data_IF_225489131224
#
_entry.id   IF_225489131224
#
_cell.length_a   1.000
_cell.length_b   1.000
_cell.length_c   1.000
_cell.angle_alpha   90.00
_cell.angle_beta   90.00
_cell.angle_gamma   90.00
#
_symmetry.space_group_name_H-M   'P 1'
#
loop_
_entity.id
_entity.type
_entity.pdbx_description
1 polymer ?
#
# COMPACT_ATOMS: atom_id res chain seq x y z
N UNK A 1 -1.28 35.16 5.30
CA UNK A 1 -1.58 34.16 5.10
C UNK A 1 -1.14 33.24 5.45
N UNK A 2 -1.31 33.04 5.23
CA UNK A 2 -1.26 32.32 5.54
C UNK A 2 -1.31 31.44 5.14
N UNK A 3 -1.24 31.31 5.07
CA UNK A 3 -1.40 30.61 4.76
C UNK A 3 -1.12 29.54 4.40
N UNK A 4 -1.55 28.64 4.93
CA UNK A 4 -1.15 27.85 4.32
C UNK A 4 -1.16 27.29 4.61
N UNK A 5 -0.55 26.80 4.85
CA UNK A 5 -0.61 26.35 4.40
C UNK A 5 -0.39 24.98 4.29
N UNK A 6 -0.67 24.93 4.35
CA UNK A 6 -0.51 24.08 4.32
C UNK A 6 0.45 23.05 4.14
N UNK A 7 0.70 22.64 4.46
CA UNK A 7 1.04 21.95 4.27
C UNK A 7 0.94 20.79 4.62
N UNK A 8 1.39 20.26 3.99
CA UNK A 8 1.23 19.55 3.59
C UNK A 8 1.02 17.95 4.29
N UNK A 9 0.38 17.75 4.50
CA UNK A 9 -0.10 16.41 4.59
C UNK A 9 0.42 15.83 4.20
N UNK A 10 1.06 14.89 4.49
CA UNK A 10 1.75 13.78 3.47
C UNK A 10 0.01 12.84 3.22
N UNK A 11 -0.16 12.55 1.88
CA UNK A 11 -1.09 11.82 1.68
C UNK A 11 -1.60 10.57 2.69
N UNK A 12 -2.89 10.12 3.14
CA UNK A 12 -2.61 8.84 3.93
C UNK A 12 -3.85 8.15 3.29
N UNK A 13 -4.07 6.90 3.40
CA UNK A 13 -5.28 6.06 3.19
C UNK A 13 -5.43 4.84 3.95
N UNK A 14 -6.16 4.04 3.88
CA UNK A 14 -6.60 3.18 4.64
C UNK A 14 -6.41 1.75 3.66
N UNK A 15 -5.60 0.98 4.56
CA UNK A 15 -5.34 -0.69 3.73
C UNK A 15 -5.77 -1.11 4.75
N UNK A 16 -6.82 -3.00 4.18
CA UNK A 16 -7.62 -3.77 5.26
C UNK A 16 -6.30 -5.00 5.04
N UNK A 17 -5.94 -5.52 5.67
CA UNK A 17 -5.03 -6.61 5.45
C UNK A 17 -6.37 -7.74 6.28
N UNK A 18 -6.86 -8.56 5.45
CA UNK A 18 -7.70 -10.28 5.45
C UNK A 18 -6.79 -11.13 6.40
N UNK A 19 -7.64 -12.18 7.41
CA UNK A 19 -7.46 -12.76 7.70
C UNK A 19 -6.40 -14.08 6.51
N UNK A 20 -6.78 -14.13 5.12
CA UNK A 20 -6.58 -14.87 4.84
C UNK A 20 -4.93 -14.02 4.29
N UNK A 21 -4.48 -13.06 4.29
CA UNK A 21 -3.45 -12.48 3.91
C UNK A 21 -3.20 -12.02 2.68
N UNK A 22 -4.66 -11.48 2.19
CA UNK A 22 -4.61 -10.60 1.51
C UNK A 22 -4.53 -8.66 1.37
N UNK A 23 -4.00 -8.02 1.04
CA UNK A 23 -3.87 -6.05 1.15
C UNK A 23 -4.90 -6.05 0.52
N UNK A 24 -5.71 -5.03 1.25
CA UNK A 24 -6.84 -4.45 -0.08
C UNK A 24 -7.23 -2.99 0.26
N UNK A 25 -7.36 -2.65 -0.71
CA UNK A 25 -7.24 -0.67 -1.02
C UNK A 25 -8.55 -0.99 -2.17
N UNK A 26 -8.86 0.87 -1.59
CA UNK A 26 -10.10 1.12 -2.67
C UNK A 26 -9.42 1.20 -4.41
N UNK A 27 -10.79 1.22 -5.42
CA UNK A 27 -9.93 1.46 -6.62
C UNK A 27 -9.41 2.89 -6.77
N UNK A 28 -9.99 3.90 -5.95
CA UNK A 28 -9.88 5.18 -5.73
C UNK A 28 -7.63 5.45 -5.32
N UNK A 29 -7.81 4.87 -3.89
CA UNK A 29 -6.51 4.85 -3.73
C UNK A 29 -5.29 3.91 -4.46
N UNK A 30 -5.83 2.75 -5.14
CA UNK A 30 -5.13 2.04 -6.24
C UNK A 30 -4.97 2.90 -7.30
N UNK A 31 -5.66 3.64 -7.87
CA UNK A 31 -5.41 4.28 -9.38
C UNK A 31 -4.73 5.57 -8.70
N UNK A 32 -4.36 5.96 -7.23
CA UNK A 32 -3.66 7.29 -6.95
C UNK A 32 -2.03 7.19 -6.86
N UNK A 33 -2.01 5.85 -5.97
CA UNK A 33 -0.89 5.19 -5.63
C UNK A 33 -0.26 4.34 -6.29
N UNK A 34 -0.88 3.75 -6.91
CA UNK A 34 -0.20 2.57 -7.84
C UNK A 34 -0.86 3.09 -9.37
N UNK A 35 -0.41 3.33 -10.25
CA UNK A 35 -1.55 3.48 -11.43
C UNK A 35 -1.12 2.95 -12.32
N UNK A 36 -0.01 1.62 -12.08
CA UNK A 36 0.18 0.51 -12.98
C UNK A 36 0.16 -0.68 -12.20
N UNK A 37 -1.20 -0.88 -10.93
CA UNK A 37 -1.30 -1.61 -10.64
C UNK A 37 -0.29 -2.72 -10.21
N UNK A 38 0.94 -2.19 -10.04
CA UNK A 38 2.61 -3.00 -9.56
C UNK A 38 3.20 -2.55 -8.64
N UNK A 39 3.70 -3.04 -7.75
CA UNK A 39 4.62 -2.63 -6.74
C UNK A 39 5.54 -3.87 -6.25
N UNK A 40 6.39 -2.96 -5.46
CA UNK A 40 7.51 -3.97 -4.65
C UNK A 40 7.03 -4.00 -2.91
N UNK A 41 6.83 -5.17 -2.36
CA UNK A 41 6.82 -4.65 -1.16
C UNK A 41 7.95 -5.26 -0.20
N UNK A 42 7.92 -4.56 0.85
CA UNK A 42 9.53 -4.45 1.66
C UNK A 42 8.55 -4.54 3.21
N UNK A 43 9.68 -4.90 4.03
CA UNK A 43 9.67 -4.97 5.29
C UNK A 43 10.91 -3.83 6.14
N UNK A 44 10.69 -3.32 6.74
CA UNK A 44 11.85 -2.21 7.04
C UNK A 44 11.66 -1.67 8.29
N UNK A 45 12.23 -1.95 9.34
CA UNK A 45 12.28 -1.28 10.20
C UNK A 45 11.52 -1.57 11.34
N UNK A 46 10.27 -2.22 10.94
CA UNK A 46 9.12 -2.96 11.74
C UNK A 46 8.02 -2.23 10.98
N UNK A 47 8.10 -1.66 9.68
CA UNK A 47 6.72 -1.09 8.82
C UNK A 47 6.66 -2.25 7.48
N UNK A 48 5.67 -1.79 6.92
CA UNK A 48 5.68 -2.66 5.99
C UNK A 48 5.59 -1.26 4.65
N UNK A 49 6.70 -1.41 3.61
CA UNK A 49 6.68 -0.54 2.60
C UNK A 49 6.41 -1.01 1.32
N UNK A 50 5.73 -0.40 0.71
CA UNK A 50 4.68 -0.53 -1.09
C UNK A 50 5.32 0.65 -1.26
N UNK A 51 6.27 -0.01 -2.71
CA UNK A 51 6.74 0.98 -3.51
C UNK A 51 6.17 0.66 -5.01
N UNK A 52 5.47 1.88 -5.40
CA UNK A 52 5.16 1.93 -6.30
C UNK A 52 6.30 1.59 -8.28
N UNK A 53 5.76 0.82 -8.67
CA UNK A 53 6.42 0.02 -9.83
C UNK A 53 6.21 0.78 -11.53
N UNK A 54 6.72 0.47 -12.28
CA UNK A 54 6.29 0.37 -13.62
C UNK A 54 6.35 -0.58 -14.40
N UNK A 55 5.29 -0.99 -14.91
CA UNK A 55 4.81 -1.92 -15.49
C UNK A 55 5.25 -3.42 -14.84
N UNK A 56 5.79 -4.30 -15.38
CA UNK A 56 6.21 -6.22 -15.00
C UNK A 56 7.53 -5.62 -14.45
N UNK A 57 7.77 -5.13 -13.35
CA UNK A 57 9.67 -5.34 -13.17
C UNK A 57 9.91 -6.02 -12.72
N UNK A 58 10.90 -6.72 -12.78
CA UNK A 58 11.34 -8.09 -12.11
C UNK A 58 10.92 -7.96 -10.94
N UNK A 59 10.54 -9.08 -10.35
CA UNK A 59 9.79 -8.99 -8.49
C UNK A 59 8.85 -8.28 -8.09
N UNK A 60 8.02 -7.78 -9.42
CA UNK A 60 6.70 -7.17 -8.81
C UNK A 60 5.60 -7.33 -8.54
N UNK A 61 5.11 -7.32 -7.68
CA UNK A 61 3.59 -7.86 -7.58
C UNK A 61 2.63 -7.02 -7.94
N UNK A 62 1.63 -7.71 -8.57
CA UNK A 62 0.56 -6.77 -9.46
C UNK A 62 -0.62 -7.22 -8.33
N UNK A 63 -1.38 -6.05 -8.17
CA UNK A 63 -2.56 -5.84 -7.78
C UNK A 63 -3.66 -5.87 -8.83
N UNK A 64 -4.65 -6.92 -8.21
CA UNK A 64 -5.69 -7.37 -9.05
C UNK A 64 -7.27 -6.87 -8.66
N UNK A 65 -7.95 -6.88 -9.87
CA UNK A 65 -9.04 -5.91 -9.61
C UNK A 65 -10.13 -7.15 -8.41
N UNK A 66 -10.61 -6.97 -7.32
CA UNK A 66 -11.62 -7.93 -6.64
C UNK A 66 -12.91 -8.03 -6.79
N UNK A 67 -13.50 -7.18 -7.58
CA UNK A 67 -14.69 -6.82 -7.93
C UNK A 67 -15.30 -5.81 -9.14
N UNK A 68 -16.32 -5.80 -8.82
CA UNK A 68 -17.32 -5.19 -9.92
C UNK A 68 -16.63 -3.42 -10.07
N UNK A 69 -16.74 -2.77 -8.39
CA UNK A 69 -16.00 -1.71 -8.71
C UNK A 69 -14.91 -1.15 -8.46
N UNK A 70 -14.14 -2.10 -8.99
CA UNK A 70 -12.52 -1.71 -8.88
C UNK A 70 -11.47 -1.44 -7.94
N UNK A 71 -12.11 -1.80 -7.33
CA UNK A 71 -10.94 -2.36 -5.84
C UNK A 71 -10.46 -3.69 -5.86
N UNK A 72 -9.07 -3.26 -5.27
CA UNK A 72 -7.62 -4.09 -5.46
C UNK A 72 -7.60 -4.89 -4.72
N UNK A 73 -6.96 -6.11 -4.75
CA UNK A 73 -6.26 -6.70 -3.48
C UNK A 73 -4.95 -7.53 -4.75
N UNK A 74 -4.11 -7.86 -3.09
CA UNK A 74 -2.89 -8.83 -3.40
C UNK A 74 -2.78 -9.38 -2.54
N UNK A 75 -2.23 -10.85 -2.49
CA UNK A 75 -1.46 -11.63 -1.52
C UNK A 75 -0.52 -11.12 -1.52
N UNK A 76 -0.23 -10.60 0.25
CA UNK A 76 0.70 -9.80 0.20
C UNK A 76 1.31 -11.15 1.34
N UNK A 77 0.12 -12.21 2.36
CA UNK A 77 1.19 -12.77 2.80
C UNK A 77 2.41 -14.11 2.34
N UNK A 78 2.36 -14.21 1.02
CA UNK A 78 3.00 -15.23 0.98
C UNK A 78 5.04 -14.40 -0.01
N UNK A 79 4.60 -12.97 0.31
CA UNK A 79 5.90 -12.28 0.39
C UNK A 79 6.72 -12.60 1.38
N UNK A 80 6.31 -12.57 2.62
CA UNK A 80 7.10 -12.67 4.10
C UNK A 80 6.55 -14.05 4.59
N UNK A 81 7.93 -14.34 5.45
CA UNK A 81 7.71 -15.91 5.92
C UNK A 81 7.18 -15.82 7.28
N UNK A 82 6.49 -14.38 7.76
CA UNK A 82 5.62 -13.93 8.89
C UNK A 82 4.52 -13.67 9.12
N UNK A 83 4.16 -13.88 9.70
CA UNK A 83 2.48 -13.69 9.96
C UNK A 83 1.83 -11.79 9.85
N UNK A 84 1.16 -11.52 8.93
CA UNK A 84 1.21 -10.31 9.49
C UNK A 84 -0.56 -9.92 9.73
N UNK A 85 -0.47 -9.37 10.28
CA UNK A 85 -2.24 -9.10 11.41
C UNK A 85 -3.29 -8.78 10.64
N UNK A 86 -4.18 -9.27 10.72
CA UNK A 86 -5.32 -8.86 9.77
C UNK A 86 -5.86 -7.32 10.86
N UNK A 87 -6.19 -6.96 9.66
CA UNK A 87 -7.35 -5.77 10.44
C UNK A 87 -7.22 -4.64 9.20
N UNK A 88 -7.75 -2.96 10.06
CA UNK A 88 -7.11 -2.22 9.08
C UNK A 88 -6.08 -0.94 9.66
N UNK A 89 -5.36 -1.06 8.54
CA UNK A 89 -4.19 0.18 8.80
C UNK A 89 -3.77 1.48 8.25
N UNK A 90 -3.32 2.30 8.61
CA UNK A 90 -3.23 4.01 8.12
C UNK A 90 -2.53 3.43 7.45
N UNK A 91 -1.82 4.08 6.23
CA UNK A 91 -0.67 3.65 5.56
C UNK A 91 -0.65 5.43 5.10
N UNK A 92 0.63 6.38 5.07
CA UNK A 92 1.13 7.45 4.98
C UNK A 92 2.46 7.10 3.60
N UNK A 93 2.19 8.16 2.40
CA UNK A 93 3.16 8.14 1.19
C UNK A 93 4.68 9.05 1.84
N UNK A 94 5.59 8.44 1.81
CA UNK A 94 6.53 9.32 1.96
C UNK A 94 7.81 9.27 0.49
N UNK A 95 7.12 11.08 0.37
CA UNK A 95 8.12 11.27 -0.91
C UNK A 95 9.63 11.13 -0.68
N UNK A 96 10.19 11.06 0.30
CA UNK A 96 12.25 10.18 0.30
C UNK A 96 12.32 9.09 -0.35
N UNK A 97 11.13 7.98 0.33
CA UNK A 97 11.69 6.99 -0.56
C UNK A 97 10.52 6.74 -1.81
N UNK A 98 9.38 7.58 -1.98
CA UNK A 98 8.52 7.22 -3.21
C UNK A 98 7.67 6.03 -2.80
N UNK A 99 6.99 6.11 -1.92
CA UNK A 99 6.07 4.98 -1.21
C UNK A 99 5.50 4.94 -0.27
N UNK A 100 4.72 3.89 0.47
CA UNK A 100 3.73 4.29 1.16
C UNK A 100 3.75 3.35 2.48
N UNK A 101 4.34 3.68 3.61
CA UNK A 101 4.43 2.85 5.27
C UNK A 101 3.44 2.94 5.95
N UNK A 102 3.38 1.37 6.31
CA UNK A 102 2.75 0.68 7.32
C UNK A 102 2.58 0.84 8.56
N UNK A 103 2.48 1.28 9.26
CA UNK A 103 3.05 0.70 10.34
C UNK A 103 1.91 -0.10 11.36
N UNK A 104 2.37 -1.55 11.65
CA UNK A 104 1.76 -2.25 11.83
C UNK A 104 1.97 -2.65 13.41
N UNK A 105 1.08 -2.98 14.42
CA UNK A 105 1.09 -3.02 15.44
C UNK A 105 2.01 -3.79 15.91
N UNK A 106 2.64 -3.62 17.46
CA UNK A 106 4.14 -4.41 17.46
C UNK A 106 3.50 -5.73 18.00
#
# INVERSE_FOLDING_TARGET
MSVQVSKPTRPTLRLNLSAEGYLRLSREDAEHFFPEDTLLALWRDGALVLLPTRGAAAGGLMLKQRNSNGDRSLLISEVFEFEIPAGDFTAAWDDSIGGLIVHLPA
#
